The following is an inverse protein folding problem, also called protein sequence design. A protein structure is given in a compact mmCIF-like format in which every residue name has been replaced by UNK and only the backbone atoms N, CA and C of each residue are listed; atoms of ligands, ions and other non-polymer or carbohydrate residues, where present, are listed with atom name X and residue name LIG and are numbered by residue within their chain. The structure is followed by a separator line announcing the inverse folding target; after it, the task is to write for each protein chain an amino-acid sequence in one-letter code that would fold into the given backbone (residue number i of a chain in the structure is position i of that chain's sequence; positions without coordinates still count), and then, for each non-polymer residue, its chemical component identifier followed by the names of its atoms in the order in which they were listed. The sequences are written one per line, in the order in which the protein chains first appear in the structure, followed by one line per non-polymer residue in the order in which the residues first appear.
data_IF_483404798743
#
_entry.id   IF_483404798743
#
_cell.length_a   1.000
_cell.length_b   1.000
_cell.length_c   1.000
_cell.angle_alpha   90.00
_cell.angle_beta   90.00
_cell.angle_gamma   90.00
#
_symmetry.space_group_name_H-M   'P 1'
#
loop_
_entity.id
_entity.type
_entity.pdbx_description
1 polymer ?
#
# COMPACT_ATOMS: atom_id res chain seq x y z
N UNK A 1 -41.32 -34.98 40.75
CA UNK A 1 -40.80 -33.96 39.45
C UNK A 1 -39.76 -34.14 39.57
N UNK A 2 -38.39 -34.47 39.13
CA UNK A 2 -37.03 -34.46 39.06
C UNK A 2 -36.88 -33.63 37.72
N UNK A 3 -36.22 -32.62 38.02
CA UNK A 3 -35.74 -31.43 36.84
C UNK A 3 -34.26 -32.04 36.28
N UNK A 4 -34.37 -32.39 35.10
CA UNK A 4 -33.37 -32.97 34.31
C UNK A 4 -33.14 -31.58 33.58
N UNK A 5 -31.75 -31.14 34.45
CA UNK A 5 -31.07 -29.90 33.53
C UNK A 5 -30.35 -30.41 32.73
N UNK A 6 -30.23 -29.99 31.39
CA UNK A 6 -29.59 -30.38 30.42
C UNK A 6 -28.41 -29.15 30.00
N UNK A 7 -26.86 -29.47 30.37
CA UNK A 7 -25.66 -29.11 30.36
C UNK A 7 -25.17 -28.43 28.74
N UNK A 8 -25.75 -27.68 27.72
CA UNK A 8 -25.25 -27.34 26.73
C UNK A 8 -23.81 -27.23 26.39
N UNK A 9 -22.56 -27.80 26.27
CA UNK A 9 -21.53 -27.20 26.21
C UNK A 9 -21.44 -27.03 24.63
N UNK A 10 -21.21 -25.80 24.48
CA UNK A 10 -21.05 -25.05 23.22
C UNK A 10 -19.47 -25.21 22.93
N UNK A 11 -18.63 -26.43 22.17
CA UNK A 11 -17.60 -26.22 21.52
C UNK A 11 -17.54 -25.17 20.60
N UNK A 12 -17.16 -23.68 20.88
CA UNK A 12 -16.79 -22.53 20.11
C UNK A 12 -15.38 -23.29 19.47
N UNK A 13 -15.07 -23.71 18.68
CA UNK A 13 -13.99 -23.62 18.03
C UNK A 13 -14.11 -22.57 17.00
N UNK A 14 -13.00 -21.83 17.52
CA UNK A 14 -12.60 -19.66 17.00
C UNK A 14 -12.06 -20.78 15.53
N UNK A 15 -12.10 -20.47 14.48
CA UNK A 15 -11.54 -20.03 12.83
C UNK A 15 -11.01 -18.76 13.27
N UNK A 16 -9.71 -19.10 13.64
CA UNK A 16 -8.53 -18.29 13.32
C UNK A 16 -8.64 -17.43 11.96
N UNK A 17 -9.38 -16.48 11.41
CA UNK A 17 -8.96 -16.19 10.27
C UNK A 17 -7.69 -15.04 10.64
N UNK A 18 -6.73 -15.71 10.15
CA UNK A 18 -5.13 -14.86 10.05
C UNK A 18 -5.47 -13.33 8.83
N UNK A 19 -5.67 -12.18 9.64
CA UNK A 19 -5.90 -11.13 8.77
C UNK A 19 -4.68 -10.50 7.92
N UNK A 20 -4.54 -10.20 6.65
CA UNK A 20 -3.17 -9.97 6.56
C UNK A 20 -3.17 -8.68 6.59
N UNK A 21 -1.71 -8.47 7.45
CA UNK A 21 -1.45 -7.55 8.27
C UNK A 21 -1.32 -6.06 7.28
N UNK A 22 -1.21 -5.21 7.44
CA UNK A 22 -1.45 -3.50 6.82
C UNK A 22 -0.01 -2.84 7.49
N UNK A 23 0.26 -2.12 6.89
CA UNK A 23 1.02 -1.01 7.55
C UNK A 23 0.48 -0.08 9.06
N UNK A 24 1.13 -0.22 10.23
CA UNK A 24 0.21 0.50 10.99
C UNK A 24 0.38 2.26 10.57
N UNK A 25 -1.03 2.65 10.87
CA UNK A 25 -1.62 4.29 10.65
C UNK A 25 -0.99 4.73 8.96
N UNK A 26 -1.06 3.54 8.32
CA UNK A 26 -1.37 3.92 7.15
C UNK A 26 -1.88 4.72 5.85
N UNK A 27 -2.56 5.36 6.43
CA UNK A 27 -3.33 6.80 6.39
C UNK A 27 -3.35 7.84 6.72
N UNK A 28 -2.57 7.93 7.51
CA UNK A 28 -2.30 9.20 8.50
C UNK A 28 -3.14 9.80 8.96
N UNK A 29 -3.57 8.69 9.80
CA UNK A 29 -4.98 9.50 10.51
C UNK A 29 -4.52 9.97 12.26
N UNK A 30 -3.73 9.51 12.26
CA UNK A 30 -3.01 9.37 13.92
C UNK A 30 -1.53 10.39 13.72
N UNK A 31 -1.08 11.40 14.74
CA UNK A 31 -0.24 12.19 14.57
C UNK A 31 0.08 12.42 16.03
N UNK A 32 1.29 12.77 16.56
CA UNK A 32 2.09 13.00 17.56
C UNK A 32 2.32 14.67 17.68
N UNK A 33 2.23 15.44 18.75
CA UNK A 33 2.79 16.40 18.54
C UNK A 33 2.26 17.79 17.65
N UNK A 34 1.15 17.55 17.12
CA UNK A 34 0.67 18.42 16.04
C UNK A 34 0.76 19.38 16.38
N UNK A 35 1.42 20.65 15.11
CA UNK A 35 1.46 22.18 15.38
C UNK A 35 2.27 22.56 16.09
N UNK A 36 3.22 21.32 16.31
CA UNK A 36 4.78 21.79 16.82
C UNK A 36 5.97 21.27 15.96
N UNK A 37 7.23 21.60 16.16
CA UNK A 37 7.87 21.41 15.36
C UNK A 37 9.13 20.06 15.88
N UNK A 38 8.04 18.99 16.55
CA UNK A 38 8.40 17.83 16.49
C UNK A 38 7.01 17.28 16.05
N UNK A 39 5.92 17.25 15.41
CA UNK A 39 5.30 16.88 14.87
C UNK A 39 5.67 15.65 13.67
N UNK A 40 5.06 14.86 14.14
CA UNK A 40 5.40 13.37 12.94
C UNK A 40 4.14 12.42 13.30
N UNK A 41 3.52 11.71 12.30
CA UNK A 41 2.77 10.64 12.51
C UNK A 41 3.13 9.19 13.17
N UNK A 42 2.04 9.23 13.92
CA UNK A 42 2.33 7.39 14.66
C UNK A 42 2.55 6.57 13.99
N UNK A 43 4.23 5.89 14.58
CA UNK A 43 4.72 5.15 13.39
C UNK A 43 5.47 4.84 12.35
N UNK A 44 5.43 6.49 11.75
CA UNK A 44 6.54 7.04 10.97
C UNK A 44 7.31 8.00 11.46
N UNK A 45 8.50 7.87 11.02
CA UNK A 45 9.66 8.62 11.52
C UNK A 45 9.90 9.84 10.47
N UNK A 46 9.73 10.82 10.98
CA UNK A 46 11.08 11.93 10.21
C UNK A 46 12.44 12.26 10.80
N UNK A 47 12.75 13.41 10.16
CA UNK A 47 14.57 13.77 11.40
C UNK A 47 14.14 14.67 12.51
N UNK A 48 13.12 14.47 13.42
CA UNK A 48 13.41 15.19 14.54
C UNK A 48 12.77 13.88 15.76
N UNK A 49 12.86 12.61 14.89
CA UNK A 49 13.58 10.98 15.83
C UNK A 49 14.29 10.55 15.22
N UNK A 50 15.18 11.11 14.48
CA UNK A 50 16.53 10.59 13.98
C UNK A 50 17.50 10.24 15.02
N UNK A 51 18.93 9.48 14.33
CA UNK A 51 20.27 9.14 14.81
C UNK A 51 21.01 9.43 14.23
N UNK A 52 22.57 9.39 14.57
CA UNK A 52 23.70 9.42 14.30
C UNK A 52 24.24 11.01 14.83
N UNK A 53 25.56 10.99 14.47
CA UNK A 53 26.62 12.22 14.55
C UNK A 53 25.55 13.87 15.09
N UNK A 54 24.94 14.23 13.47
CA UNK A 54 24.41 15.13 13.43
C UNK A 54 22.70 15.40 13.41
N UNK A 55 22.56 14.27 14.60
CA UNK A 55 20.57 14.08 14.61
C UNK A 55 20.45 15.42 15.46
N UNK A 56 21.03 16.12 16.23
CA UNK A 56 20.35 17.55 17.12
C UNK A 56 20.20 18.62 16.03
N UNK A 57 20.62 18.35 14.81
CA UNK A 57 20.53 19.17 13.53
C UNK A 57 19.28 18.77 12.57
N UNK A 58 18.64 17.51 13.00
CA UNK A 58 17.35 17.40 12.20
C UNK A 58 16.59 18.68 12.81
N UNK A 59 15.72 19.06 11.40
CA UNK A 59 14.69 19.99 10.98
C UNK A 59 12.91 19.11 10.83
N UNK A 60 11.98 19.78 11.19
CA UNK A 60 10.50 19.48 10.99
C UNK A 60 10.88 19.21 9.16
N UNK A 61 10.55 18.37 8.65
CA UNK A 61 10.20 17.81 7.31
C UNK A 61 9.27 16.74 6.83
N UNK A 62 8.17 17.25 7.47
CA UNK A 62 6.96 16.56 7.79
C UNK A 62 5.81 17.32 8.47
N UNK A 63 4.78 16.98 8.44
CA UNK A 63 3.27 17.84 9.19
C UNK A 63 2.08 17.15 8.25
N UNK A 64 0.91 16.65 9.18
CA UNK A 64 -0.05 16.48 8.74
C UNK A 64 -0.39 17.53 8.20
N UNK A 65 -1.16 17.25 6.68
CA UNK A 65 -2.25 17.80 5.89
C UNK A 65 -3.45 17.51 6.33
N UNK A 66 -4.20 18.66 5.53
CA UNK A 66 -5.76 18.29 5.54
C UNK A 66 -5.95 18.29 3.71
N UNK A 67 -5.03 18.63 2.79
CA UNK A 67 -5.19 17.96 1.74
C UNK A 67 -5.07 16.43 1.69
N UNK A 68 -6.19 15.96 0.95
CA UNK A 68 -6.56 14.73 1.02
C UNK A 68 -6.56 14.11 -0.31
N UNK A 69 -6.93 12.66 -0.86
CA UNK A 69 -7.06 12.35 -1.96
C UNK A 69 -8.39 12.38 -2.24
N UNK A 70 -8.68 12.54 -3.63
CA UNK A 70 -9.98 12.65 -3.92
C UNK A 70 -11.01 10.70 -3.13
N UNK A 71 -11.83 11.33 -2.88
CA UNK A 71 -12.64 9.86 -2.25
C UNK A 71 -12.19 9.00 -0.93
N UNK A 72 -11.41 10.29 -0.61
CA UNK A 72 -10.66 9.53 1.19
C UNK A 72 -12.01 9.10 2.00
N UNK A 73 -11.66 8.39 3.09
CA UNK A 73 -12.02 8.32 3.98
C UNK A 73 -11.93 8.99 5.22
N UNK A 74 -10.55 8.85 5.05
CA UNK A 74 -9.47 10.10 6.06
C UNK A 74 -9.51 11.06 5.51
N UNK A 75 -9.26 12.13 7.36
CA UNK A 75 -9.48 13.59 7.27
C UNK A 75 -7.81 14.35 6.74
N UNK A 76 -6.43 13.35 7.00
CA UNK A 76 -5.32 13.97 6.85
C UNK A 76 -4.61 13.34 5.81
N UNK A 77 -3.69 13.93 5.35
CA UNK A 77 -2.02 12.96 4.56
C UNK A 77 -1.29 13.57 5.25
N UNK A 78 -0.06 12.99 4.87
CA UNK A 78 1.31 13.60 5.18
C UNK A 78 1.79 13.99 4.07
N UNK A 79 2.54 15.67 4.64
CA UNK A 79 3.11 15.92 3.52
C UNK A 79 4.80 16.52 3.93
N UNK A 80 5.03 16.08 3.10
CA UNK A 80 6.82 16.39 3.28
C UNK A 80 7.31 17.28 2.12
N UNK A 81 8.44 17.72 2.94
CA UNK A 81 8.96 19.00 2.27
C UNK A 81 10.61 18.90 2.13
N UNK A 82 11.35 19.37 0.77
CA UNK A 82 12.54 19.81 0.62
C UNK A 82 12.82 20.83 1.66
N UNK A 83 14.07 20.91 2.42
CA UNK A 83 14.73 21.83 3.08
C UNK A 83 15.89 21.99 2.74
N UNK A 84 16.22 23.50 2.87
CA UNK A 84 17.48 23.99 2.51
C UNK A 84 18.31 23.97 4.46
N UNK A 85 19.19 23.26 4.65
CA UNK A 85 19.77 23.24 5.81
C UNK A 85 21.40 23.93 6.15
N UNK A 86 21.48 25.31 5.30
CA UNK A 86 22.70 26.15 5.24
C UNK A 86 23.52 25.18 4.65
N UNK A 87 24.41 23.83 4.87
CA UNK A 87 25.25 23.11 5.01
C UNK A 87 24.68 22.24 3.36
N UNK A 88 23.59 21.76 3.48
CA UNK A 88 23.46 20.92 2.23
C UNK A 88 21.73 21.19 1.91
N UNK A 89 21.21 20.57 0.90
CA UNK A 89 19.87 20.52 0.73
C UNK A 89 19.40 18.97 1.01
N UNK A 90 18.68 18.93 2.58
CA UNK A 90 18.17 17.79 3.01
C UNK A 90 16.41 17.22 2.41
N UNK A 91 16.57 16.25 1.18
CA UNK A 91 15.36 16.11 1.30
C UNK A 91 14.34 15.77 2.45
N UNK A 92 12.90 16.22 2.09
CA UNK A 92 11.89 16.09 3.06
C UNK A 92 12.30 13.80 3.11
N UNK A 93 12.14 13.30 3.95
CA UNK A 93 11.86 11.95 4.02
C UNK A 93 11.03 11.23 5.29
N UNK A 94 10.21 10.67 4.79
CA UNK A 94 9.12 9.99 6.06
C UNK A 94 9.53 8.13 5.94
N UNK A 95 9.98 7.46 7.02
CA UNK A 95 10.18 6.51 6.98
C UNK A 95 9.34 5.51 8.36
N UNK A 96 9.37 4.34 8.53
CA UNK A 96 8.89 3.61 9.12
C UNK A 96 9.93 2.79 9.96
N UNK A 97 10.72 3.33 9.50
CA UNK A 97 12.49 3.09 10.07
C UNK A 97 13.10 4.02 10.57
N UNK A 98 14.03 4.65 11.14
CA UNK A 98 14.63 5.64 11.71
C UNK A 98 15.78 6.46 10.63
N UNK A 99 15.70 7.49 10.77
CA UNK A 99 16.89 8.33 9.44
C UNK A 99 18.34 8.03 10.37
N UNK A 100 19.22 7.93 10.07
CA UNK A 100 20.29 7.76 10.54
C UNK A 100 21.24 9.13 9.57
N UNK A 101 21.51 10.11 10.40
CA UNK A 101 22.20 11.43 9.99
C UNK A 101 23.53 11.36 10.10
N UNK A 102 24.76 10.64 9.64
CA UNK A 102 25.68 10.63 10.07
C UNK A 102 26.90 11.23 9.66
N UNK A 103 26.68 11.71 8.48
CA UNK A 103 27.08 12.98 7.99
C UNK A 103 26.74 14.37 7.19
N UNK A 104 27.31 15.30 6.93
CA UNK A 104 26.83 16.71 6.26
C UNK A 104 26.93 16.59 4.86
N UNK A 105 27.48 15.70 4.31
CA UNK A 105 27.63 15.20 3.21
C UNK A 105 26.87 14.67 2.69
N UNK A 106 25.44 15.08 1.50
CA UNK A 106 24.21 14.22 1.29
C UNK A 106 24.61 12.66 1.08
N UNK A 107 25.04 12.67 0.20
CA UNK A 107 25.84 11.25 -1.11
C UNK A 107 26.62 10.07 0.03
N UNK A 108 26.85 10.57 1.44
CA UNK A 108 27.83 9.64 2.58
C UNK A 108 26.93 8.63 2.83
N UNK A 109 27.50 7.33 2.26
CA UNK A 109 26.99 6.08 2.89
C UNK A 109 26.66 5.93 4.44
N UNK A 110 27.24 7.49 5.09
CA UNK A 110 26.90 6.98 6.83
C UNK A 110 25.30 7.84 6.71
N UNK A 111 24.42 8.40 6.19
CA UNK A 111 23.05 8.86 5.69
C UNK A 111 22.23 7.72 5.16
N UNK A 112 21.44 7.22 5.71
CA UNK A 112 20.24 5.83 5.70
C UNK A 112 19.17 5.96 6.19
N UNK A 113 18.02 5.48 5.77
CA UNK A 113 16.93 5.25 6.60
C UNK A 113 17.22 3.69 7.21
N UNK A 114 17.35 3.16 8.47
CA UNK A 114 17.35 1.61 8.67
C UNK A 114 16.09 1.58 9.29
N UNK A 115 15.93 0.06 9.51
CA UNK A 115 14.86 -0.82 10.00
C UNK A 115 15.70 -0.84 11.73
N UNK A 116 15.54 -0.53 12.86
CA UNK A 116 16.23 -0.68 13.97
C UNK A 116 15.15 -1.47 14.53
N UNK A 117 15.93 -3.17 14.44
CA UNK A 117 14.96 -3.86 15.04
C UNK A 117 14.66 -4.28 15.79
N UNK A 118 15.11 -4.21 16.83
CA UNK A 118 15.08 -4.21 18.64
C UNK A 118 14.22 -2.93 19.27
N UNK A 119 13.80 -2.04 18.63
CA UNK A 119 13.01 -1.03 18.70
C UNK A 119 11.83 -0.71 17.96
N UNK A 120 10.61 -0.78 18.48
CA UNK A 120 8.88 -1.25 17.44
C UNK A 120 8.74 0.45 17.25
N UNK A 121 9.13 1.26 17.81
CA UNK A 121 9.14 2.83 16.74
C UNK A 121 10.26 2.75 15.75
N UNK A 122 10.64 2.80 15.49
CA UNK A 122 11.95 2.63 14.35
C UNK A 122 11.60 1.13 13.47
N UNK A 123 10.64 0.08 13.70
CA UNK A 123 10.97 -1.28 13.17
C UNK A 123 9.08 -1.67 12.57
N UNK A 124 8.72 -2.14 11.24
CA UNK A 124 7.68 -2.23 11.24
C UNK A 124 7.53 -4.08 10.83
N UNK A 125 6.85 -4.52 11.53
CA UNK A 125 6.64 -6.13 11.57
C UNK A 125 6.01 -6.49 10.36
N UNK A 126 6.56 -7.45 9.09
CA UNK A 126 5.83 -7.93 8.39
C UNK A 126 6.14 -9.31 8.30
N UNK A 127 5.75 -10.32 8.05
CA UNK A 127 5.79 -11.56 7.99
C UNK A 127 5.51 -12.48 7.28
N UNK A 128 4.38 -11.71 6.08
CA UNK A 128 4.18 -12.10 4.88
C UNK A 128 4.70 -11.35 4.07
N UNK A 129 4.31 -11.79 2.75
CA UNK A 129 4.77 -11.23 1.65
C UNK A 129 3.74 -10.97 -0.01
N UNK A 130 3.23 -9.58 0.36
CA UNK A 130 2.59 -8.90 -0.52
C UNK A 130 2.72 -8.84 -2.05
N UNK A 131 2.22 -8.72 -2.51
CA UNK A 131 1.97 -9.15 -4.53
C UNK A 131 2.44 -7.46 -4.64
N UNK A 132 1.64 -6.12 -4.38
CA UNK A 132 2.00 -5.42 -4.58
C UNK A 132 2.16 -4.16 -3.25
N UNK A 133 2.53 -2.99 -3.51
CA UNK A 133 2.45 -1.84 -2.53
C UNK A 133 1.78 -0.52 -3.52
N UNK A 134 0.93 -0.40 -3.08
CA UNK A 134 -0.34 0.72 -3.23
C UNK A 134 0.28 1.58 -2.37
N UNK A 135 -0.34 2.92 -2.86
CA UNK A 135 -0.53 4.20 -2.25
C UNK A 135 -0.80 5.48 -3.06
N UNK A 136 -1.68 6.57 -2.49
CA UNK A 136 -1.62 7.68 -3.82
C UNK A 136 -0.59 9.02 -3.46
N UNK A 137 -0.33 9.77 -4.41
CA UNK A 137 0.93 10.49 -3.97
C UNK A 137 0.18 11.78 -4.57
N UNK A 138 1.04 13.26 -4.04
CA UNK A 138 0.11 14.37 -4.99
C UNK A 138 2.09 15.17 -4.92
N UNK A 139 2.98 15.16 -5.94
CA UNK A 139 4.09 15.68 -6.00
C UNK A 139 4.04 17.26 -6.77
N UNK A 140 4.73 18.02 -6.33
CA UNK A 140 4.94 19.42 -6.67
C UNK A 140 6.14 19.77 -6.37
N UNK A 141 7.36 19.38 -7.15
CA UNK A 141 8.29 19.82 -7.08
C UNK A 141 8.59 21.03 -7.95
N UNK A 142 9.82 22.20 -7.10
CA UNK A 142 9.90 23.58 -8.33
C UNK A 142 10.68 23.05 -8.99
N UNK A 143 11.88 22.28 -9.55
CA UNK A 143 12.08 21.97 -10.85
C UNK A 143 11.38 20.91 -11.11
N UNK A 144 10.89 20.55 -12.89
CA UNK A 144 10.47 19.77 -13.16
C UNK A 144 10.95 18.23 -13.39
N UNK A 145 12.78 18.50 -13.38
CA UNK A 145 13.07 17.24 -13.69
C UNK A 145 13.55 16.81 -12.28
N UNK A 146 13.23 16.84 -11.17
CA UNK A 146 13.19 16.03 -9.62
C UNK A 146 12.17 15.20 -9.90
N UNK A 147 12.53 14.14 -9.37
CA UNK A 147 11.44 13.16 -9.28
C UNK A 147 11.52 12.96 -7.67
N UNK A 148 10.43 12.43 -7.32
CA UNK A 148 10.08 12.12 -5.47
C UNK A 148 10.60 10.33 -5.61
N UNK A 149 11.02 9.85 -4.74
CA UNK A 149 11.21 8.30 -4.50
C UNK A 149 10.09 7.81 -3.41
N UNK A 150 9.97 6.19 -3.77
CA UNK A 150 9.65 5.18 -2.88
C UNK A 150 10.30 4.42 -2.96
N UNK A 151 10.90 3.58 -1.61
CA UNK A 151 11.16 2.46 -1.38
C UNK A 151 10.83 1.72 -0.22
N UNK A 152 10.74 0.73 -0.58
CA UNK A 152 9.91 -0.15 -0.15
C UNK A 152 10.63 -2.13 0.26
N UNK A 153 11.27 -2.14 1.56
CA UNK A 153 11.72 -3.36 1.41
C UNK A 153 11.27 -4.49 2.66
N UNK A 154 11.24 -5.43 1.81
CA UNK A 154 11.04 -6.76 3.20
C UNK A 154 12.03 -7.30 3.17
N UNK A 155 12.35 -7.20 4.44
CA UNK A 155 14.11 -7.96 4.79
C UNK A 155 13.28 -8.61 6.37
N UNK A 156 14.83 -9.61 6.88
CA UNK A 156 14.81 -10.45 7.54
C UNK A 156 14.95 -9.93 8.89
N UNK A 157 15.21 -10.81 9.35
CA UNK A 157 15.68 -10.34 11.20
C UNK A 157 16.87 -9.36 11.49
N UNK A 158 17.59 -9.00 10.26
CA UNK A 158 18.75 -8.46 10.42
C UNK A 158 18.40 -6.80 9.95
N UNK A 159 19.19 -5.76 11.12
CA UNK A 159 18.74 -4.43 10.35
C UNK A 159 19.50 -4.33 9.36
N UNK A 160 18.31 -3.47 8.57
CA UNK A 160 18.50 -3.38 7.21
C UNK A 160 18.65 -1.61 6.61
N UNK A 161 19.54 -1.08 6.29
CA UNK A 161 19.83 0.21 5.57
C UNK A 161 19.06 0.18 4.08
N UNK A 162 18.60 1.45 4.09
CA UNK A 162 18.22 1.87 2.45
C UNK A 162 19.07 3.23 2.64
N UNK A 163 20.07 3.12 1.13
CA UNK A 163 20.43 2.60 0.48
C UNK A 163 21.32 1.78 0.24
N UNK A 164 21.96 1.51 1.24
CA UNK A 164 23.32 0.75 1.69
C UNK A 164 23.36 -0.42 1.27
N UNK A 165 21.83 -0.92 1.95
CA UNK A 165 21.73 -3.01 1.97
C UNK A 165 20.99 -3.49 1.00
N UNK A 166 20.33 -2.38 -0.24
CA UNK A 166 19.45 -2.90 -1.60
C UNK A 166 19.73 -3.86 -2.35
N UNK A 167 19.04 -5.14 -1.71
CA UNK A 167 19.41 -5.73 -2.94
C UNK A 167 20.44 -7.13 -2.39
N UNK A 168 20.69 -7.27 -1.46
CA UNK A 168 21.70 -8.01 -0.50
C UNK A 168 21.16 -9.17 0.25
N UNK A 169 21.57 -10.07 0.75
CA UNK A 169 21.20 -11.33 1.29
C UNK A 169 19.89 -11.26 1.93
N UNK A 170 20.00 -10.63 2.63
CA UNK A 170 18.77 -9.70 3.57
C UNK A 170 16.96 -9.57 3.27
N UNK A 171 17.22 -9.12 2.11
CA UNK A 171 16.32 -8.93 1.27
C UNK A 171 15.75 -10.12 0.62
N UNK A 172 13.86 -9.80 1.01
CA UNK A 172 13.16 -10.81 0.85
C UNK A 172 12.23 -10.26 -0.39
N UNK A 173 11.83 -8.70 -0.43
CA UNK A 173 11.15 -8.55 -1.61
C UNK A 173 11.47 -7.13 -1.85
N UNK A 174 11.23 -6.02 -2.78
CA UNK A 174 11.13 -5.01 -3.01
C UNK A 174 10.79 -4.26 -3.96
N UNK A 175 10.25 -3.14 -3.30
CA UNK A 175 9.16 -2.10 -4.52
C UNK A 175 9.76 -0.94 -4.22
N UNK A 176 10.45 -0.67 -5.72
CA UNK A 176 11.62 0.64 -5.12
C UNK A 176 10.85 1.39 -6.79
N UNK A 177 10.38 2.87 -6.67
CA UNK A 177 10.08 3.08 -7.85
C UNK A 177 10.49 4.61 -7.75
N UNK A 178 11.01 5.46 -8.71
CA UNK A 178 11.00 7.52 -8.74
C UNK A 178 9.70 7.80 -9.50
N UNK A 179 9.67 8.76 -8.94
CA UNK A 179 8.26 9.51 -10.09
C UNK A 179 8.37 10.91 -10.32
N UNK A 180 7.82 11.33 -10.91
CA UNK A 180 7.84 12.78 -11.89
C UNK A 180 6.27 13.39 -10.94
N UNK A 181 6.74 14.98 -11.21
CA UNK A 181 5.37 15.54 -10.96
C UNK A 181 4.10 15.09 -11.20
N UNK A 182 3.19 15.49 -10.30
CA UNK A 182 1.73 14.36 -10.27
C UNK A 182 0.59 16.16 -11.54
N UNK A 183 1.71 16.88 -11.84
CA UNK A 183 0.47 18.32 -12.13
C UNK A 183 -0.23 18.38 -10.92
N UNK A 184 -0.39 19.00 -9.59
CA UNK A 184 -0.78 19.27 -8.64
C UNK A 184 -2.15 18.14 -8.40
N UNK A 185 -2.11 17.22 -8.73
CA UNK A 185 -3.32 16.30 -8.67
C UNK A 185 -2.81 14.45 -7.89
N UNK A 186 -3.86 14.39 -7.15
CA UNK A 186 -3.63 12.62 -6.34
C UNK A 186 -3.39 11.91 -7.52
N UNK A 187 -2.21 11.06 -7.51
CA UNK A 187 -2.35 9.94 -8.61
C UNK A 187 -1.83 8.40 -7.63
N UNK A 188 -3.16 7.58 -7.69
CA UNK A 188 -2.48 6.15 -7.12
C UNK A 188 -1.58 5.74 -8.15
N UNK A 189 -0.82 5.41 -6.87
CA UNK A 189 0.54 3.98 -7.86
C UNK A 189 0.23 2.57 -7.32
N UNK A 190 0.59 1.82 -8.16
CA UNK A 190 0.89 0.38 -7.71
C UNK A 190 2.13 -0.65 -8.27
N UNK A 191 2.77 -0.96 -7.13
CA UNK A 191 4.36 -1.29 -7.45
C UNK A 191 4.34 -2.66 -7.20
N UNK A 192 4.81 -3.63 -7.98
CA UNK A 192 4.57 -4.56 -7.95
C UNK A 192 6.14 -5.20 -7.02
N UNK A 193 5.98 -6.23 -5.89
CA UNK A 193 7.38 -6.28 -5.19
C UNK A 193 8.15 -7.51 -6.00
N UNK A 194 9.25 -6.98 -6.05
CA UNK A 194 10.30 -8.02 -6.60
C UNK A 194 11.21 -8.85 -5.53
N UNK A 195 10.52 -10.18 -5.76
CA UNK A 195 10.78 -11.44 -5.12
C UNK A 195 12.45 -11.89 -5.28
N UNK A 196 13.05 -11.91 -4.02
CA UNK A 196 14.54 -12.82 -3.59
C UNK A 196 14.72 -14.12 -3.36
N UNK A 197 15.77 -14.34 -2.91
CA UNK A 197 15.66 -16.12 -2.54
C UNK A 197 15.63 -16.31 -1.18
N UNK A 198 15.73 -15.15 -0.29
CA UNK A 198 15.59 -15.15 1.13
C UNK A 198 13.63 -15.05 1.15
N UNK A 199 13.40 -15.92 1.91
CA UNK A 199 12.05 -16.10 2.02
C UNK A 199 11.59 -15.65 3.53
N UNK A 200 12.18 -15.42 4.55
CA UNK A 200 12.33 -15.06 5.55
C UNK A 200 11.95 -14.17 6.33
N UNK A 201 10.57 -13.22 5.44
CA UNK A 201 10.00 -12.05 5.81
C UNK A 201 9.80 -11.83 7.32
N UNK A 202 10.40 -10.62 7.95
CA UNK A 202 10.55 -10.67 9.27
C UNK A 202 9.70 -8.96 9.58
N UNK A 203 10.43 -8.03 8.77
CA UNK A 203 10.01 -6.69 8.58
C UNK A 203 9.92 -5.87 7.32
N UNK A 204 9.62 -4.86 7.26
CA UNK A 204 9.17 -4.33 5.79
C UNK A 204 10.01 -2.48 6.57
N UNK A 205 10.72 -2.35 5.46
CA UNK A 205 11.41 -0.82 5.64
C UNK A 205 10.91 0.18 4.40
N UNK A 206 9.84 1.00 4.62
CA UNK A 206 9.08 1.90 3.46
C UNK A 206 9.33 3.25 3.89
N UNK A 207 9.89 3.84 3.04
CA UNK A 207 10.58 5.67 2.94
C UNK A 207 9.80 5.76 1.67
N UNK A 208 9.69 7.15 2.04
CA UNK A 208 9.01 8.12 0.55
C UNK A 208 10.53 9.37 0.88
N UNK A 209 10.54 9.67 -0.19
CA UNK A 209 11.49 11.13 0.08
C UNK A 209 11.08 12.02 -1.50
N UNK A 210 11.41 13.26 -1.02
CA UNK A 210 10.92 14.53 -2.03
C UNK A 210 11.77 14.51 -3.41
N UNK A 211 13.17 13.82 -3.70
CA UNK A 211 14.20 13.63 -4.08
C UNK A 211 14.48 12.26 -4.09
N UNK A 212 14.89 11.56 -5.72
CA UNK A 212 15.59 10.56 -5.58
C UNK A 212 17.04 10.68 -5.10
N UNK A 213 17.32 11.84 -5.23
CA UNK A 213 19.05 12.09 -5.29
C UNK A 213 19.23 12.81 -3.90
N UNK A 214 20.33 11.96 -2.93
CA UNK A 214 20.13 12.62 -1.83
C UNK A 214 21.20 14.42 -2.31
N UNK A 215 21.19 15.04 -1.36
CA UNK A 215 21.24 16.85 -1.63
C UNK A 215 20.89 17.04 -3.07
N UNK A 216 19.68 16.96 -3.60
CA UNK A 216 18.86 17.43 -4.98
C UNK A 216 17.88 17.90 -4.28
N UNK A 217 17.26 19.01 -4.99
CA UNK A 217 15.77 19.54 -4.19
C UNK A 217 15.84 21.13 -4.10
N UNK A 218 14.82 21.93 -3.83
CA UNK A 218 14.72 23.02 -4.38
C UNK A 218 14.16 23.57 -3.00
N UNK A 219 14.44 24.48 -2.25
CA UNK A 219 14.00 25.43 -1.15
C UNK A 219 14.13 26.75 -0.73
N UNK A 220 13.58 27.49 -1.39
CA UNK A 220 13.65 29.27 -1.53
C UNK A 220 12.92 29.60 -0.41
N UNK A 221 12.29 29.44 0.87
CA UNK A 221 12.29 29.69 1.94
C UNK A 221 10.93 29.88 2.18
N UNK A 222 9.87 29.16 1.37
CA UNK A 222 8.76 29.30 1.50
C UNK A 222 7.86 27.88 0.84
N UNK A 223 6.67 27.05 1.11
CA UNK A 223 5.82 26.24 1.12
C UNK A 223 5.62 26.21 -0.46
N UNK A 224 5.33 27.34 -1.04
CA UNK A 224 5.14 27.33 -2.53
C UNK A 224 6.68 27.61 -3.74
N UNK A 225 7.85 27.46 -2.65
CA UNK A 225 9.20 27.90 -3.86
C UNK A 225 9.72 27.07 -3.03
N UNK A 226 9.62 25.39 -2.43
CA UNK A 226 9.92 24.09 -2.43
C UNK A 226 9.69 23.00 -2.78
N UNK A 227 10.28 21.77 -3.06
CA UNK A 227 9.51 20.39 -3.59
C UNK A 227 8.73 19.88 -2.08
N UNK A 228 7.56 19.65 -2.84
CA UNK A 228 6.64 19.18 -1.42
C UNK A 228 6.19 18.13 -2.39
N UNK A 229 5.86 16.89 -1.48
CA UNK A 229 5.24 15.37 -1.58
C UNK A 229 4.11 15.17 -0.51
N UNK A 230 3.13 14.87 -0.90
CA UNK A 230 1.75 14.72 0.13
C UNK A 230 1.74 12.86 -0.04
N UNK A 231 1.50 12.41 0.75
CA UNK A 231 1.23 10.69 0.61
C UNK A 231 -0.02 10.47 1.46
N UNK A 232 -0.62 9.69 1.12
CA UNK A 232 -1.90 9.15 1.75
C UNK A 232 -2.21 7.15 1.13
N UNK A 233 -3.46 6.90 2.29
CA UNK A 233 -3.68 5.54 2.08
C UNK A 233 -2.67 4.47 1.22
N UNK A 234 -1.76 4.07 2.48
CA UNK A 234 -0.65 3.28 1.78
C UNK A 234 -1.21 1.61 1.87
N UNK A 235 -1.51 0.81 0.93
CA UNK A 235 -1.96 -0.56 1.26
C UNK A 235 -0.69 -1.59 0.38
N UNK A 236 -0.73 -2.71 1.59
CA UNK A 236 -0.23 -4.07 0.75
C UNK A 236 -1.11 -4.91 0.54
N UNK A 237 -0.99 -5.11 -0.88
CA UNK A 237 -2.11 -6.29 -1.50
C UNK A 237 -1.40 -7.43 -1.56
N UNK A 238 -1.84 -8.17 -0.83
CA UNK A 238 -1.86 -9.65 -1.16
C UNK A 238 -2.21 -10.68 -2.27
N UNK A 239 -1.62 -11.54 -2.76
CA UNK A 239 -1.92 -12.39 -3.27
C UNK A 239 -3.06 -13.00 -2.79
N UNK A 240 -4.13 -12.93 -3.17
CA UNK A 240 -5.86 -13.99 -2.40
C UNK A 240 -4.98 -15.44 -2.65
N UNK A 241 -5.02 -16.01 -1.50
CA UNK A 241 -4.67 -17.47 -1.54
C UNK A 241 -6.09 -17.61 -1.80
N UNK A 242 -5.97 -18.81 -3.28
CA UNK A 242 -7.19 -19.28 -3.27
C UNK A 242 -8.93 -18.78 -3.22
N UNK A 243 -9.14 -17.90 -4.38
CA UNK A 243 -10.81 -18.04 -4.79
C UNK A 243 -10.26 -19.76 -5.49
N UNK A 244 -10.42 -20.67 -4.39
CA UNK A 244 -10.83 -21.67 -4.69
C UNK A 244 -11.54 -21.37 -5.73
N UNK A 245 -11.26 -21.84 -7.29
CA UNK A 245 -12.55 -22.51 -8.02
C UNK A 245 -12.72 -23.26 -7.28
N UNK A 246 -14.17 -23.18 -6.98
CA UNK A 246 -15.05 -24.14 -6.09
C UNK A 246 -16.00 -24.72 -7.53
N UNK A 247 -15.20 -25.57 -8.13
CA UNK A 247 -15.21 -26.80 -9.16
C UNK A 247 -16.60 -27.61 -8.14
N UNK A 248 -17.23 -27.00 -7.17
CA UNK A 248 -18.69 -27.49 -7.35
C UNK A 248 -19.46 -27.39 -8.33
N UNK A 249 -20.08 -28.28 -9.13
CA UNK A 249 -20.28 -28.45 -10.13
C UNK A 249 -21.79 -27.88 -10.61
N UNK A 250 -21.29 -26.24 -10.46
CA UNK A 250 -21.91 -25.33 -10.32
C UNK A 250 -22.60 -25.77 -12.27
N UNK A 251 -24.12 -25.80 -12.18
CA UNK A 251 -24.74 -26.22 -13.11
C UNK A 251 -24.71 -24.83 -14.32
N UNK A 252 -23.88 -24.18 -14.07
CA UNK A 252 -23.31 -22.86 -14.55
C UNK A 252 -22.34 -22.43 -15.99
N UNK A 253 -23.37 -22.65 -17.11
CA UNK A 253 -22.12 -22.51 -18.47
C UNK A 253 -21.86 -20.98 -19.21
N UNK A 254 -20.99 -20.45 -18.80
CA UNK A 254 -20.60 -19.37 -19.88
C UNK A 254 -19.68 -19.51 -21.17
N UNK A 255 -20.24 -18.94 -22.01
CA UNK A 255 -19.64 -18.65 -23.80
C UNK A 255 -19.97 -17.67 -24.37
N UNK A 256 -19.21 -17.38 -25.70
CA UNK A 256 -19.26 -16.66 -26.37
C UNK A 256 -19.71 -16.15 -27.68
N UNK A 257 -20.76 -15.40 -28.46
CA UNK A 257 -20.98 -15.57 -29.21
C UNK A 257 -20.81 -14.65 -29.90
N UNK A 258 -19.36 -14.31 -31.34
CA UNK A 258 -19.05 -12.93 -31.21
C UNK A 258 -18.97 -11.96 -29.98
N UNK A 259 -19.23 -10.41 -30.04
CA UNK A 259 -18.98 -9.55 -29.19
C UNK A 259 -20.50 -10.54 -27.70
N UNK A 260 -20.85 -11.10 -28.06
CA UNK A 260 -22.11 -11.51 -26.83
C UNK A 260 -21.53 -12.53 -25.93
N UNK A 261 -21.60 -12.20 -24.43
CA UNK A 261 -21.21 -12.97 -23.81
C UNK A 261 -22.59 -13.87 -23.45
N UNK A 262 -22.35 -15.32 -22.80
CA UNK A 262 -24.19 -15.87 -22.65
C UNK A 262 -23.70 -16.41 -21.58
N UNK A 263 -24.66 -16.57 -20.19
CA UNK A 263 -24.46 -16.91 -18.67
C UNK A 263 -25.29 -17.61 -18.69
N UNK A 264 -25.52 -19.31 -19.02
CA UNK A 264 -26.87 -20.16 -18.67
C UNK A 264 -26.64 -20.61 -17.35
N UNK A 265 -27.57 -20.60 -16.46
CA UNK A 265 -27.86 -20.70 -15.49
C UNK A 265 -28.85 -22.09 -15.28
N UNK A 266 -28.68 -23.46 -15.72
CA UNK A 266 -29.24 -24.67 -15.98
C UNK A 266 -29.77 -25.22 -14.68
N UNK A 267 -29.45 -24.77 -13.36
CA UNK A 267 -30.22 -25.20 -11.96
C UNK A 267 -29.84 -24.62 -10.68
N UNK A 268 -30.35 -23.02 -10.03
CA UNK A 268 -30.79 -22.95 -8.96
C UNK A 268 -31.13 -21.12 -8.89
N UNK A 269 -31.22 -20.74 -8.28
CA UNK A 269 -31.83 -19.26 -7.75
C UNK A 269 -30.52 -18.55 -7.87
N UNK A 270 -29.82 -17.43 -9.08
CA UNK A 270 -29.18 -17.07 -8.29
C UNK A 270 -29.47 -16.06 -7.40
N UNK A 271 -28.77 -15.39 -6.81
CA UNK A 271 -29.43 -14.31 -5.49
C UNK A 271 -28.45 -12.94 -5.92
N UNK A 272 -27.32 -13.23 -7.02
CA UNK A 272 -26.56 -12.19 -7.44
C UNK A 272 -25.83 -12.43 -8.62
N UNK A 273 -25.68 -11.63 -10.06
CA UNK A 273 -24.55 -11.66 -10.72
C UNK A 273 -23.85 -10.32 -11.21
N UNK A 274 -22.96 -10.48 -10.89
CA UNK A 274 -21.96 -9.36 -10.91
C UNK A 274 -20.71 -9.26 -12.44
N UNK A 275 -20.96 -8.14 -13.32
CA UNK A 275 -19.89 -8.63 -14.24
C UNK A 275 -18.66 -7.26 -14.35
N UNK A 276 -17.84 -7.87 -14.07
CA UNK A 276 -16.40 -7.16 -14.02
C UNK A 276 -15.62 -6.73 -15.03
N UNK A 277 -15.40 -5.67 -15.47
CA UNK A 277 -14.36 -5.18 -16.24
C UNK A 277 -12.76 -5.83 -16.10
N UNK A 278 -12.12 -5.93 -16.73
CA UNK A 278 -10.63 -5.27 -16.91
C UNK A 278 -9.94 -4.64 -15.56
N UNK A 279 -10.35 -3.25 -15.73
CA UNK A 279 -10.43 -2.12 -14.98
C UNK A 279 -11.11 -2.07 -14.16
N UNK A 280 -11.97 -3.10 -13.03
CA UNK A 280 -12.63 -3.44 -12.00
C UNK A 280 -13.65 -2.44 -12.03
N UNK A 281 -14.08 -2.04 -13.20
CA UNK A 281 -15.37 -1.56 -13.14
C UNK A 281 -16.38 -2.66 -13.42
N UNK A 282 -17.49 -2.34 -12.58
CA UNK A 282 -18.57 -2.83 -12.71
C UNK A 282 -19.83 -3.01 -14.42
N UNK A 283 -19.53 -3.96 -14.56
CA UNK A 283 -20.33 -3.58 -16.37
C UNK A 283 -22.04 -4.04 -15.93
N UNK A 284 -21.94 -5.04 -15.03
CA UNK A 284 -23.45 -5.46 -15.03
C UNK A 284 -23.73 -6.06 -13.86
N UNK A 285 -25.12 -5.62 -13.01
CA UNK A 285 -25.36 -6.17 -11.78
C UNK A 285 -26.48 -6.54 -11.89
N UNK A 286 -27.29 -7.40 -11.43
CA UNK A 286 -28.37 -8.07 -11.47
C UNK A 286 -29.11 -8.97 -9.80
N UNK A 287 -29.63 -8.93 -9.13
CA UNK A 287 -30.42 -9.46 -7.96
C UNK A 287 -30.76 -10.79 -8.20
N UNK A 288 -30.86 -11.57 -9.62
CA UNK A 288 -31.13 -12.91 -9.70
C UNK A 288 -30.73 -12.74 -11.08
N UNK A 289 -30.89 -14.40 -11.38
CA UNK A 289 -30.41 -14.63 -12.51
C UNK A 289 -31.58 -16.02 -12.92
N UNK A 290 -32.68 -16.03 -13.28
CA UNK A 290 -33.41 -17.53 -13.32
C UNK A 290 -33.19 -17.99 -14.92
N UNK A 291 -32.55 -17.49 -15.55
CA UNK A 291 -32.44 -18.06 -16.72
C UNK A 291 -31.08 -17.48 -17.46
N UNK A 292 -31.15 -17.89 -19.24
CA UNK A 292 -29.83 -17.40 -19.76
C UNK A 292 -29.63 -15.82 -19.56
N UNK A 293 -28.56 -15.55 -19.47
CA UNK A 293 -28.17 -14.10 -19.60
C UNK A 293 -27.26 -13.95 -20.85
N UNK A 294 -27.87 -12.73 -21.57
CA UNK A 294 -26.59 -12.28 -22.87
C UNK A 294 -26.93 -10.81 -22.57
N UNK A 295 -25.19 -10.45 -23.06
CA UNK A 295 -24.80 -9.26 -22.64
C UNK A 295 -23.69 -9.05 -23.66
N UNK A 296 -24.31 -8.10 -24.58
CA UNK A 296 -23.11 -7.16 -25.68
C UNK A 296 -21.84 -6.42 -24.97
N UNK A 297 -20.91 -6.70 -25.13
CA UNK A 297 -19.82 -6.66 -24.38
C UNK A 297 -18.97 -5.74 -25.79
N UNK A 298 -18.16 -5.18 -25.24
CA UNK A 298 -16.83 -4.59 -25.74
C UNK A 298 -15.60 -5.73 -25.42
N UNK A 299 -14.85 -5.76 -26.97
CA UNK A 299 -13.52 -7.13 -26.53
C UNK A 299 -13.06 -6.54 -25.61
N UNK A 300 -12.68 -7.63 -24.51
CA UNK A 300 -11.89 -7.78 -23.27
C UNK A 300 -11.94 -8.79 -23.01
N UNK A 301 -11.57 -8.78 -21.21
CA UNK A 301 -11.45 -9.64 -19.94
C UNK A 301 -12.30 -9.11 -19.11
N UNK A 302 -13.62 -10.10 -18.84
CA UNK A 302 -14.29 -10.23 -17.98
C UNK A 302 -14.35 -10.66 -16.90
N UNK A 303 -14.76 -10.38 -15.59
CA UNK A 303 -14.97 -11.59 -14.82
C UNK A 303 -16.46 -11.64 -14.18
N UNK A 304 -16.87 -12.87 -14.35
CA UNK A 304 -18.31 -13.19 -14.23
C UNK A 304 -18.26 -13.57 -12.64
N UNK A 305 -19.02 -12.90 -11.83
CA UNK A 305 -19.12 -13.47 -10.45
C UNK A 305 -20.79 -13.71 -10.30
N UNK A 306 -20.79 -14.97 -9.37
CA UNK A 306 -22.38 -15.10 -9.45
C UNK A 306 -22.17 -16.12 -7.66
N UNK A 307 -23.28 -15.51 -7.15
CA UNK A 307 -23.80 -15.39 -5.56
C UNK A 307 -25.31 -16.37 -5.71
N UNK A 308 -25.29 -17.76 -4.71
CA UNK A 308 -25.99 -18.17 -4.43
C UNK A 308 -26.46 -18.66 -2.89
N UNK A 309 -27.50 -19.15 -2.50
CA UNK A 309 -27.30 -19.80 -1.30
C UNK A 309 -26.58 -20.94 -0.60
N UNK A 310 -25.56 -21.56 -1.73
CA UNK A 310 -24.38 -22.34 -1.47
C UNK A 310 -23.03 -22.20 -1.57
N UNK A 311 -23.22 -20.51 -2.25
CA UNK A 311 -21.80 -19.73 -2.45
C UNK A 311 -21.75 -18.88 -3.28
N UNK A 312 -20.15 -18.77 -3.68
CA UNK A 312 -20.01 -17.45 -4.92
C UNK A 312 -19.47 -18.57 -6.02
N UNK A 313 -19.32 -18.19 -6.98
CA UNK A 313 -18.89 -18.57 -8.03
C UNK A 313 -18.14 -17.20 -8.89
N UNK A 314 -16.53 -17.39 -9.40
CA UNK A 314 -15.87 -16.85 -10.56
C UNK A 314 -15.52 -17.65 -11.08
N UNK A 315 -15.22 -16.68 -12.24
CA UNK A 315 -15.14 -17.02 -13.97
C UNK A 315 -14.47 -16.16 -14.59
N UNK A 316 -13.32 -15.66 -15.24
CA UNK A 316 -12.95 -15.42 -16.29
C UNK A 316 -13.69 -15.65 -17.17
N UNK A 317 -14.07 -14.50 -18.72
CA UNK A 317 -14.61 -14.43 -19.43
C UNK A 317 -13.96 -14.02 -20.85
N UNK A 318 -13.29 -14.43 -21.79
CA UNK A 318 -13.16 -13.58 -22.67
C UNK A 318 -13.52 -13.35 -23.87
N UNK A 319 -14.51 -12.00 -24.13
CA UNK A 319 -15.49 -11.79 -25.16
C UNK A 319 -14.18 -11.32 -26.70
N UNK A 320 -14.25 -11.82 -27.56
CA UNK A 320 -13.16 -11.71 -28.63
C UNK A 320 -13.83 -10.89 -29.73
#
# INVERSE_FOLDING_TARGET
MKKCSLLILSLLSGFYIISQTQIDNNGFELWDNVGSTSEEPNNWNGFKTASGTWNSFGSQQVIRSTDVRPNSNGLYSAQLWTKNVTVAIANGNLTLGRINMGSTTPTSAENYNYSQTDDVLFSETLTQIPDSLVFWVKFIPINIDHEARVSCVIHDNVEFKDPNDVGNSNVVAQAIQNFPLTNGNWIRKSIPFTKFTNTNAQFILLTFTTNKDPGVGTDNGSEFTRDNLWIDDVELIYPNNSLNEVINNFPIITYNEGNTLIIKNNKSTANQIIIIGNNGAVVYENASLNQTLKLNLEKGIYFVQIVNENGQFVKKCIVF
#
